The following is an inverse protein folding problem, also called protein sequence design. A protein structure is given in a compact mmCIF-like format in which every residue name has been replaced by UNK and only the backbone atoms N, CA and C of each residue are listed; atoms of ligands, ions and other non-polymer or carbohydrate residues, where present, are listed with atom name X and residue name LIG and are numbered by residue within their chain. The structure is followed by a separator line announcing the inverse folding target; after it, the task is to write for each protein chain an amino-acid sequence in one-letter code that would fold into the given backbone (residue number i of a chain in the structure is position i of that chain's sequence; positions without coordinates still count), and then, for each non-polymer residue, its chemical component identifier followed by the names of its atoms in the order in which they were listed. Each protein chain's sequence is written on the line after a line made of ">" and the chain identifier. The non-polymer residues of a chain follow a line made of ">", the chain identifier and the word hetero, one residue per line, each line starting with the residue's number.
data_IF_954339801046
#
_entry.id   IF_954339801046
#
_cell.length_a   1.000
_cell.length_b   1.000
_cell.length_c   1.000
_cell.angle_alpha   90.00
_cell.angle_beta   90.00
_cell.angle_gamma   90.00
#
_symmetry.space_group_name_H-M   'P 1'
#
loop_
_entity.id
_entity.type
_entity.pdbx_description
1 polymer ?
#
# COMPACT_ATOMS: atom_id res chain seq x y z
N UNK A 1 2.63 -24.82 -28.58
CA UNK A 1 1.76 -25.32 -27.05
C UNK A 1 0.74 -25.64 -26.69
N UNK A 2 -0.37 -25.47 -27.61
CA UNK A 2 -2.04 -26.35 -27.43
C UNK A 2 -2.74 -26.04 -25.86
N UNK A 3 -2.46 -24.90 -24.94
CA UNK A 3 -2.94 -24.50 -24.23
C UNK A 3 -4.14 -23.87 -24.48
N UNK A 4 -5.37 -24.11 -23.43
CA UNK A 4 -6.72 -22.86 -23.26
C UNK A 4 -5.74 -21.99 -22.59
N UNK A 5 -6.45 -20.93 -22.94
CA UNK A 5 -5.62 -19.31 -22.27
C UNK A 5 -7.09 -18.08 -22.03
N UNK A 6 -7.01 -17.99 -21.27
CA UNK A 6 -7.81 -16.35 -20.71
C UNK A 6 -7.48 -15.25 -19.87
N UNK A 7 -7.13 -14.39 -20.19
CA UNK A 7 -6.52 -13.19 -19.87
C UNK A 7 -7.66 -11.88 -19.27
N UNK A 8 -7.00 -10.93 -18.79
CA UNK A 8 -7.64 -10.22 -17.95
C UNK A 8 -6.74 -9.12 -17.10
N UNK A 9 -7.22 -7.74 -17.30
CA UNK A 9 -6.77 -6.85 -16.28
C UNK A 9 -7.52 -6.80 -15.23
N UNK A 10 -6.57 -6.84 -13.89
CA UNK A 10 -7.48 -7.11 -12.70
C UNK A 10 -7.17 -5.62 -12.01
N UNK A 11 -7.82 -4.93 -11.26
CA UNK A 11 -7.74 -4.02 -9.80
C UNK A 11 -7.78 -4.65 -8.60
N UNK A 12 -6.76 -4.46 -7.81
CA UNK A 12 -6.28 -5.27 -6.68
C UNK A 12 -7.71 -4.96 -5.50
N UNK A 13 -7.80 -3.08 -5.75
CA UNK A 13 -9.03 -2.69 -4.95
C UNK A 13 -10.39 -3.46 -5.17
N UNK A 14 -11.12 -3.74 -6.26
CA UNK A 14 -12.08 -4.43 -6.44
C UNK A 14 -12.10 -5.66 -5.40
N UNK A 15 -10.78 -6.53 -4.85
CA UNK A 15 -10.76 -7.47 -4.16
C UNK A 15 -10.32 -7.34 -2.82
N UNK A 16 -11.01 -6.14 -2.15
CA UNK A 16 -10.78 -6.15 -0.89
C UNK A 16 -9.34 -5.46 -0.64
N UNK A 17 -8.32 -5.27 -1.18
CA UNK A 17 -6.74 -4.84 -1.34
C UNK A 17 -7.04 -2.75 -0.70
N UNK A 18 -6.27 -1.94 0.15
CA UNK A 18 -6.95 -0.91 0.51
C UNK A 18 -6.17 -0.40 -0.80
N UNK A 19 -5.55 -0.36 -2.33
CA UNK A 19 -4.32 -0.08 -3.00
C UNK A 19 -4.98 -0.40 -4.45
N UNK A 20 -5.15 0.89 -5.06
CA UNK A 20 -5.36 1.08 -6.43
C UNK A 20 -4.02 0.52 -6.71
N UNK A 21 -4.33 -0.59 -7.39
CA UNK A 21 -3.15 -1.55 -8.16
C UNK A 21 -3.59 -2.66 -9.64
N UNK A 22 -4.06 -1.88 -10.63
CA UNK A 22 -4.10 -2.82 -11.72
C UNK A 22 -2.95 -3.38 -12.05
N UNK A 23 -3.32 -5.07 -12.54
CA UNK A 23 -2.30 -6.04 -13.44
C UNK A 23 -3.01 -6.79 -14.16
N UNK A 24 -2.20 -7.34 -15.24
CA UNK A 24 -2.72 -8.11 -16.46
C UNK A 24 -2.69 -9.48 -15.80
N UNK A 25 -3.05 -10.22 -15.79
CA UNK A 25 -3.05 -12.05 -15.97
C UNK A 25 -3.95 -12.74 -16.85
N UNK A 26 -2.39 -13.46 -17.06
CA UNK A 26 -2.72 -14.95 -18.45
C UNK A 26 -2.89 -15.90 -17.36
N UNK A 27 -4.16 -16.67 -17.61
CA UNK A 27 -4.26 -17.83 -17.39
C UNK A 27 -4.23 -18.95 -18.20
N UNK A 28 -3.47 -20.17 -18.21
CA UNK A 28 -3.36 -20.98 -19.03
C UNK A 28 -3.62 -22.38 -18.47
N UNK A 29 -4.44 -23.24 -19.60
CA UNK A 29 -4.59 -24.77 -19.03
C UNK A 29 -4.72 -25.72 -20.12
N UNK A 30 -3.87 -27.18 -19.90
CA UNK A 30 -4.12 -27.92 -20.99
C UNK A 30 -5.28 -28.29 -21.30
N UNK A 31 -5.61 -29.04 -22.38
CA UNK A 31 -6.82 -29.08 -23.22
C UNK A 31 -7.64 -30.13 -21.75
N UNK A 32 -7.54 -31.05 -21.28
CA UNK A 32 -7.43 -32.32 -20.75
C UNK A 32 -8.14 -31.48 -19.49
N UNK A 33 -8.01 -29.98 -19.11
CA UNK A 33 -8.16 -29.20 -18.10
C UNK A 33 -9.17 -28.17 -18.01
N UNK A 34 -10.04 -28.09 -16.87
CA UNK A 34 -10.95 -27.02 -17.12
C UNK A 34 -10.43 -25.76 -16.76
N UNK A 35 -10.45 -24.47 -17.74
CA UNK A 35 -10.07 -23.92 -18.10
C UNK A 35 -10.48 -22.67 -16.64
N UNK A 36 -9.07 -22.05 -15.70
CA UNK A 36 -10.26 -21.27 -14.66
C UNK A 36 -10.65 -19.86 -14.91
N UNK A 37 -11.68 -19.44 -14.30
CA UNK A 37 -12.09 -17.81 -14.65
C UNK A 37 -11.36 -17.03 -14.17
N UNK A 38 -11.65 -15.98 -14.49
CA UNK A 38 -11.21 -15.01 -13.68
C UNK A 38 -12.49 -14.35 -12.48
N UNK A 39 -12.04 -14.04 -11.14
CA UNK A 39 -13.18 -13.77 -10.27
C UNK A 39 -13.97 -12.96 -10.55
N UNK A 40 -15.28 -12.55 -10.00
CA UNK A 40 -15.85 -11.30 -9.78
C UNK A 40 -15.27 -10.26 -9.29
N UNK A 41 -15.20 -8.76 -9.51
CA UNK A 41 -15.45 -7.56 -8.17
C UNK A 41 -16.14 -8.17 -7.20
N UNK A 42 -15.65 -7.91 -6.01
CA UNK A 42 -16.39 -8.19 -4.66
C UNK A 42 -16.33 -6.60 -3.93
N UNK A 43 -15.52 -5.90 -3.72
CA UNK A 43 -15.34 -4.40 -3.55
C UNK A 43 -15.36 -3.79 -4.46
N UNK A 44 -16.56 -2.66 -3.84
CA UNK A 44 -16.63 -1.03 -5.12
C UNK A 44 -15.40 -0.60 -5.34
N UNK A 45 -14.48 0.41 -6.33
CA UNK A 45 -13.67 0.83 -5.99
C UNK A 45 -14.38 2.44 -7.03
N UNK A 46 -13.92 3.40 -6.68
CA UNK A 46 -14.31 4.54 -7.49
C UNK A 46 -13.65 4.61 -9.12
N UNK A 47 -13.90 4.63 -10.08
CA UNK A 47 -13.48 5.52 -11.12
C UNK A 47 -12.97 6.33 -11.82
N UNK A 48 -13.14 7.14 -11.10
CA UNK A 48 -12.49 8.11 -11.21
C UNK A 48 -10.96 8.78 -11.03
N UNK A 49 -10.27 8.67 -12.20
CA UNK A 49 -8.54 8.90 -11.90
C UNK A 49 -8.08 7.86 -12.28
N UNK A 50 -8.61 6.67 -12.08
CA UNK A 50 -7.68 5.29 -12.18
C UNK A 50 -8.51 4.56 -13.67
N UNK A 51 -7.66 5.07 -14.29
CA UNK A 51 -7.88 3.70 -15.90
C UNK A 51 -6.07 3.05 -16.82
N UNK A 52 -6.40 1.84 -16.34
CA UNK A 52 -6.50 1.59 -17.39
C UNK A 52 -7.81 1.44 -17.98
N UNK A 53 -8.96 1.63 -18.73
CA UNK A 53 -9.75 0.34 -19.11
C UNK A 53 -9.51 -0.80 -18.54
N UNK A 54 -10.21 -1.80 -17.58
CA UNK A 54 -10.33 -2.69 -17.08
C UNK A 54 -10.87 -4.00 -18.39
N UNK A 55 -10.69 -3.54 -19.97
CA UNK A 55 -11.09 -3.70 -20.72
C UNK A 55 -10.30 -3.71 -21.81
N UNK A 56 -9.70 -4.53 -22.94
CA UNK A 56 -8.72 -4.69 -23.93
C UNK A 56 -9.34 -4.64 -25.12
N UNK A 57 -9.00 -3.63 -25.82
CA UNK A 57 -9.37 -2.97 -27.64
C UNK A 57 -8.46 -4.06 -28.18
N UNK A 58 -9.25 -4.94 -28.72
CA UNK A 58 -8.11 -5.57 -29.92
C UNK A 58 -7.77 -4.83 -31.30
N UNK A 59 -7.32 -5.02 -31.74
CA UNK A 59 -6.90 -3.81 -33.37
C UNK A 59 -8.15 -5.22 -34.56
N UNK A 60 -8.59 -6.06 -34.01
CA UNK A 60 -9.69 -6.93 -34.62
C UNK A 60 -11.11 -5.89 -34.43
N UNK A 61 -11.02 -4.82 -33.68
CA UNK A 61 -12.34 -4.35 -32.96
C UNK A 61 -13.09 -5.14 -31.81
N UNK A 62 -12.19 -6.45 -31.45
CA UNK A 62 -13.25 -7.14 -30.21
C UNK A 62 -12.38 -6.49 -28.99
N UNK A 63 -13.53 -6.78 -27.75
CA UNK A 63 -13.09 -6.22 -26.56
C UNK A 63 -13.35 -7.38 -25.26
N UNK A 64 -11.76 -7.37 -24.80
CA UNK A 64 -11.94 -8.48 -23.42
C UNK A 64 -12.29 -7.83 -22.48
N UNK A 65 -13.73 -7.97 -22.14
CA UNK A 65 -14.39 -7.59 -20.79
C UNK A 65 -14.75 -8.94 -19.63
N UNK A 66 -13.84 -9.91 -19.27
CA UNK A 66 -14.41 -10.65 -18.57
C UNK A 66 -14.74 -10.00 -17.60
N UNK A 67 -14.14 -9.27 -16.45
CA UNK A 67 -15.19 -9.10 -15.18
C UNK A 67 -15.82 -7.84 -15.30
N UNK A 68 -16.79 -8.23 -14.38
CA UNK A 68 -17.73 -7.10 -14.45
C UNK A 68 -17.61 -5.73 -13.39
N UNK A 69 -17.59 -4.73 -13.96
CA UNK A 69 -17.17 -3.40 -13.33
C UNK A 69 -18.07 -2.70 -13.25
N UNK A 70 -19.48 -2.92 -13.43
CA UNK A 70 -20.67 -1.79 -13.07
C UNK A 70 -20.58 -1.04 -12.23
N UNK A 71 -21.34 0.19 -12.01
CA UNK A 71 -21.29 0.64 -10.55
C UNK A 71 -22.52 -0.13 -10.20
N UNK A 72 -22.48 -0.26 -8.50
CA UNK A 72 -23.41 -0.75 -8.24
C UNK A 72 -23.32 -2.66 -8.11
N UNK A 73 -22.56 -3.07 -8.77
CA UNK A 73 -22.69 -4.30 -9.05
C UNK A 73 -21.59 -5.21 -7.57
N UNK A 74 -20.79 -4.36 -7.23
CA UNK A 74 -20.03 -4.40 -5.81
C UNK A 74 -20.65 -4.37 -4.79
N UNK A 75 -20.53 -5.89 -3.37
CA UNK A 75 -21.52 -6.12 -2.02
C UNK A 75 -20.73 -5.12 -1.21
N UNK A 76 -19.26 -5.29 -1.19
CA UNK A 76 -18.65 -4.48 0.01
C UNK A 76 -17.98 -3.32 -0.59
N UNK A 77 -18.18 -2.21 0.63
CA UNK A 77 -17.75 -0.87 0.30
C UNK A 77 -15.85 -0.92 -0.38
N UNK A 78 -15.17 0.16 -0.70
CA UNK A 78 -14.15 -0.19 -1.05
C UNK A 78 -13.19 0.11 0.60
N UNK A 79 -12.29 -1.17 0.94
CA UNK A 79 -11.05 -0.75 2.12
C UNK A 79 -10.32 0.74 1.79
N UNK A 80 -10.49 1.42 2.80
CA UNK A 80 -9.78 2.85 2.85
C UNK A 80 -8.40 2.44 3.70
N UNK A 81 -7.75 3.27 3.66
CA UNK A 81 -6.62 3.64 4.17
C UNK A 81 -6.61 3.69 5.83
N UNK A 82 -7.72 4.25 6.36
CA UNK A 82 -7.85 4.14 7.51
C UNK A 82 -8.09 3.11 8.49
N UNK A 83 -9.21 2.15 7.40
CA UNK A 83 -9.52 0.95 7.51
C UNK A 83 -8.25 -0.38 7.50
N UNK A 84 -7.40 0.54 6.92
CA UNK A 84 -6.02 -0.50 6.70
C UNK A 84 -4.87 -0.60 8.01
N UNK A 85 -4.97 1.10 8.31
CA UNK A 85 -3.76 1.11 9.46
C UNK A 85 -3.94 1.95 10.82
N UNK A 86 -5.53 2.37 10.68
CA UNK A 86 -5.97 3.45 12.08
C UNK A 86 -5.42 2.55 13.40
N UNK A 87 -5.60 1.18 13.21
CA UNK A 87 -5.44 0.46 14.45
C UNK A 87 -4.11 0.17 15.09
N UNK A 88 -3.14 0.53 13.73
CA UNK A 88 -1.42 0.28 14.49
C UNK A 88 -0.69 1.53 15.62
N UNK A 89 -0.06 1.17 16.17
CA UNK A 89 0.59 2.06 16.96
C UNK A 89 1.20 3.07 16.88
N UNK A 90 0.65 4.11 16.60
CA UNK A 90 0.91 5.32 16.26
C UNK A 90 2.50 5.88 16.98
N UNK A 91 2.77 6.69 16.13
CA UNK A 91 4.44 7.08 16.47
C UNK A 91 4.81 8.35 14.95
N UNK A 92 5.55 9.32 16.02
CA UNK A 92 6.09 10.67 15.00
C UNK A 92 7.49 10.70 15.24
N UNK A 93 8.29 10.98 14.21
CA UNK A 93 9.33 11.05 13.90
C UNK A 93 9.62 12.56 14.69
N UNK A 94 10.43 12.58 15.75
CA UNK A 94 11.65 13.81 16.38
C UNK A 94 12.67 13.82 15.60
N UNK A 95 12.91 15.05 15.25
CA UNK A 95 14.19 15.65 14.40
C UNK A 95 15.10 16.28 15.24
N UNK A 96 16.46 15.70 15.52
CA UNK A 96 17.29 15.96 16.68
C UNK A 96 17.41 17.66 16.55
N UNK A 97 17.35 18.45 15.71
CA UNK A 97 17.58 19.44 15.89
C UNK A 97 16.79 20.37 14.93
N UNK A 98 15.49 20.67 15.15
CA UNK A 98 14.48 21.64 14.86
C UNK A 98 14.88 22.93 14.91
N UNK A 99 15.24 23.43 13.76
CA UNK A 99 15.59 25.23 14.57
C UNK A 99 14.66 25.63 13.88
N UNK A 100 13.38 25.43 12.64
CA UNK A 100 12.43 26.82 12.73
C UNK A 100 11.25 26.41 12.69
N UNK A 101 11.08 25.71 14.15
CA UNK A 101 8.91 26.04 14.98
C UNK A 101 9.31 26.99 15.69
N UNK A 102 8.06 27.85 15.12
CA UNK A 102 7.35 28.83 15.91
C UNK A 102 7.48 28.43 17.18
N UNK A 103 7.22 29.13 18.30
CA UNK A 103 6.84 28.67 19.50
C UNK A 103 5.61 27.77 19.75
N UNK A 104 4.56 28.20 18.89
CA UNK A 104 3.16 27.44 18.53
C UNK A 104 3.33 26.25 18.18
N UNK A 105 4.43 26.04 17.16
CA UNK A 105 4.34 24.74 17.15
C UNK A 105 5.38 23.71 17.81
N UNK A 106 5.72 23.94 18.45
CA UNK A 106 6.88 23.74 19.49
C UNK A 106 5.98 23.35 20.70
N UNK A 107 4.90 24.55 20.88
CA UNK A 107 3.77 23.86 22.36
C UNK A 107 2.76 23.02 21.29
N UNK A 108 2.41 22.77 20.04
CA UNK A 108 1.47 21.56 19.59
C UNK A 108 2.14 20.20 19.11
N UNK A 109 3.15 20.39 19.08
CA UNK A 109 4.36 19.37 19.40
C UNK A 109 4.51 18.64 20.79
N UNK A 110 5.03 19.54 21.48
CA UNK A 110 4.53 19.00 23.04
C UNK A 110 3.23 18.26 23.50
N UNK A 111 2.41 19.10 23.51
CA UNK A 111 0.81 18.37 23.48
C UNK A 111 0.60 17.19 23.01
N UNK A 112 1.04 17.37 21.50
CA UNK A 112 0.90 15.66 20.96
C UNK A 112 1.78 14.84 21.21
N UNK A 113 3.00 15.16 21.62
CA UNK A 113 3.95 14.28 22.53
C UNK A 113 3.26 13.15 23.37
N UNK A 114 2.45 13.96 24.18
CA UNK A 114 1.50 13.27 25.25
C UNK A 114 1.19 11.92 24.61
N UNK A 115 0.00 11.72 23.48
CA UNK A 115 -0.93 11.36 23.06
C UNK A 115 0.00 10.11 21.90
N UNK A 116 1.02 10.42 21.04
CA UNK A 116 1.44 10.15 19.97
C UNK A 116 3.12 9.91 20.34
N UNK A 117 3.49 8.74 20.66
CA UNK A 117 5.33 8.76 21.04
C UNK A 117 5.93 9.68 19.74
N UNK A 118 7.15 10.38 19.91
CA UNK A 118 7.94 10.23 18.97
C UNK A 118 9.25 10.11 19.51
N UNK A 119 9.44 9.51 18.24
CA UNK A 119 11.13 8.48 17.80
C UNK A 119 12.23 9.67 17.34
N UNK A 120 12.93 9.10 17.85
CA UNK A 120 14.51 10.14 17.53
C UNK A 120 14.68 9.77 16.00
N UNK A 121 15.40 10.83 14.95
CA UNK A 121 15.53 10.12 14.20
C UNK A 121 17.19 10.36 14.52
N UNK A 122 17.47 9.39 15.01
CA UNK A 122 19.02 8.97 14.93
C UNK A 122 19.34 8.37 13.98
N UNK A 123 21.21 8.28 13.71
CA UNK A 123 21.84 7.80 12.03
C UNK A 123 22.18 6.61 13.04
N UNK A 124 22.54 6.09 14.16
CA UNK A 124 22.87 5.15 14.92
C UNK A 124 22.11 3.91 14.67
N UNK A 125 20.93 3.68 14.62
CA UNK A 125 19.61 2.69 14.50
C UNK A 125 19.58 2.44 13.02
N UNK A 126 19.58 1.00 12.40
CA UNK A 126 19.62 1.17 11.02
C UNK A 126 17.82 1.35 10.54
N UNK A 127 17.13 1.78 11.51
CA UNK A 127 15.64 1.88 11.12
C UNK A 127 14.95 2.83 12.15
N UNK A 128 13.49 3.44 11.63
CA UNK A 128 13.25 4.48 12.91
C UNK A 128 11.60 3.81 13.24
N UNK A 129 11.79 3.45 14.26
CA UNK A 129 9.99 2.84 14.23
C UNK A 129 9.97 2.18 16.04
N UNK A 130 8.70 1.15 15.86
CA UNK A 130 8.39 0.31 16.93
C UNK A 130 9.11 -0.82 16.63
N UNK A 131 10.38 -1.38 17.28
CA UNK A 131 10.87 -3.05 16.88
C UNK A 131 10.81 -3.61 18.09
N UNK A 132 10.40 -3.33 19.16
CA UNK A 132 10.25 -4.02 20.17
C UNK A 132 9.28 -4.92 19.78
N UNK A 133 9.75 -6.62 20.90
CA UNK A 133 8.90 -7.49 20.84
C UNK A 133 7.91 -7.20 22.07
N UNK A 134 6.04 -7.25 21.15
CA UNK A 134 5.20 -6.78 22.03
C UNK A 134 4.68 -5.56 21.60
N UNK A 135 5.08 -4.82 20.58
CA UNK A 135 4.09 -3.58 20.29
C UNK A 135 2.37 -4.08 20.24
N UNK A 136 1.82 -3.33 21.44
CA UNK A 136 0.41 -3.05 21.49
C UNK A 136 -0.20 -2.52 20.12
N UNK A 137 -1.73 -3.00 20.01
CA UNK A 137 -2.19 -2.18 18.49
C UNK A 137 -2.67 -0.77 19.30
N UNK A 138 -3.15 0.22 18.58
CA UNK A 138 -3.64 1.38 19.53
C UNK A 138 -5.05 1.26 19.71
N UNK A 139 -5.88 0.30 19.38
CA UNK A 139 -6.67 -0.11 19.79
C UNK A 139 -7.59 -1.65 19.26
N UNK A 140 -8.80 -2.14 19.70
CA UNK A 140 -9.21 -3.28 19.18
C UNK A 140 -9.57 -3.41 17.29
N UNK A 141 -9.61 -4.49 16.95
CA UNK A 141 -10.41 -3.70 15.33
C UNK A 141 -11.27 -3.29 15.59
N UNK A 142 -11.41 -2.08 14.43
CA UNK A 142 -12.64 -1.48 14.28
C UNK A 142 -13.27 -1.98 12.63
N UNK A 143 -12.66 -3.12 12.14
CA UNK A 143 -13.20 -3.14 10.82
C UNK A 143 -12.52 -4.47 10.41
N UNK A 144 -13.22 -5.09 9.45
CA UNK A 144 -13.41 -6.71 9.22
C UNK A 144 -11.71 -6.47 8.45
N UNK A 145 -10.90 -5.65 7.72
CA UNK A 145 -10.33 -5.86 7.58
C UNK A 145 -8.70 -5.44 8.36
N UNK A 146 -9.23 -5.12 9.18
CA UNK A 146 -8.53 -5.42 10.38
C UNK A 146 -8.26 -6.85 10.97
N UNK A 147 -9.51 -7.28 11.26
CA UNK A 147 -9.78 -7.90 11.87
C UNK A 147 -8.76 -9.59 11.10
N UNK A 148 -9.26 -9.08 10.16
CA UNK A 148 -8.81 -10.13 9.23
C UNK A 148 -6.94 -9.85 9.20
N UNK A 149 -6.46 -9.19 9.09
CA UNK A 149 -5.03 -8.40 9.49
C UNK A 149 -4.64 -9.24 10.24
N UNK A 150 -5.21 -9.09 11.66
CA UNK A 150 -4.00 -9.45 12.92
C UNK A 150 -4.49 -10.75 12.77
N UNK A 151 -5.35 -11.72 12.31
CA UNK A 151 -5.22 -13.44 12.80
C UNK A 151 -5.02 -13.47 13.91
N UNK A 152 -5.77 -13.83 15.33
CA UNK A 152 -5.29 -14.30 16.58
C UNK A 152 -3.63 -14.32 16.79
N UNK A 153 -3.57 -12.80 16.69
CA UNK A 153 -1.59 -13.04 16.45
C UNK A 153 -1.24 -13.39 17.37
N UNK A 154 0.26 -14.48 17.44
CA UNK A 154 0.82 -15.17 17.51
C UNK A 154 2.40 -14.55 17.62
N UNK A 155 2.64 -13.37 16.71
CA UNK A 155 3.52 -12.81 16.23
C UNK A 155 3.95 -11.73 17.39
N UNK A 156 5.28 -11.74 18.17
CA UNK A 156 5.75 -10.51 19.17
C UNK A 156 6.23 -9.40 17.96
N UNK A 157 6.73 -9.90 16.51
CA UNK A 157 7.38 -8.49 15.90
C UNK A 157 6.84 -8.53 14.21
N UNK A 158 6.08 -7.40 14.18
CA UNK A 158 4.93 -6.83 13.38
C UNK A 158 5.17 -6.44 12.14
N UNK A 159 7.16 -5.84 12.15
CA UNK A 159 8.26 -5.12 11.42
C UNK A 159 7.25 -3.65 11.28
N UNK A 160 7.09 -2.73 12.30
CA UNK A 160 6.26 -1.50 12.31
C UNK A 160 7.04 -0.48 12.52
N UNK A 161 8.41 -0.34 11.42
CA UNK A 161 9.20 0.57 11.25
C UNK A 161 9.52 1.07 9.82
N UNK A 162 10.29 2.50 9.78
CA UNK A 162 10.48 2.68 8.67
C UNK A 162 11.64 2.69 8.26
N UNK A 163 12.50 2.98 6.49
CA UNK A 163 13.91 3.24 6.20
C UNK A 163 13.89 4.68 6.84
N UNK A 164 15.66 4.76 6.71
CA UNK A 164 16.16 5.94 7.58
C UNK A 164 15.81 6.81 6.13
N UNK A 165 15.35 8.21 6.44
CA UNK A 165 15.88 9.37 4.96
C UNK A 165 17.03 10.07 5.71
N UNK A 166 17.41 11.18 4.40
CA UNK A 166 18.35 12.14 5.61
C UNK A 166 18.04 13.01 6.37
N UNK A 167 18.43 13.27 7.22
CA UNK A 167 17.72 14.39 8.03
C UNK A 167 17.16 15.96 7.78
N UNK A 168 17.34 16.48 6.59
CA UNK A 168 16.91 17.35 5.51
C UNK A 168 16.21 16.88 5.20
N UNK A 169 15.26 15.77 4.62
CA UNK A 169 14.03 14.81 4.25
C UNK A 169 13.57 14.82 5.31
N UNK A 170 13.57 14.41 6.75
CA UNK A 170 12.86 13.87 7.63
C UNK A 170 12.01 15.32 8.21
N UNK A 171 12.86 16.42 8.33
CA UNK A 171 12.64 17.54 8.50
C UNK A 171 11.34 18.20 7.92
N UNK A 172 11.41 18.32 6.60
CA UNK A 172 10.68 18.23 5.79
C UNK A 172 9.30 17.23 5.72
N UNK A 173 9.56 16.40 6.02
CA UNK A 173 8.43 15.08 6.17
C UNK A 173 7.43 15.82 7.72
N UNK A 174 8.49 16.20 8.44
CA UNK A 174 7.92 16.25 9.84
C UNK A 174 6.82 17.82 9.83
N UNK A 175 7.39 18.60 9.18
CA UNK A 175 6.63 20.08 8.65
C UNK A 175 5.76 19.81 7.61
N UNK A 176 5.25 19.02 6.91
CA UNK A 176 4.19 18.72 6.64
C UNK A 176 2.68 18.91 6.96
N UNK A 177 2.49 20.17 6.76
CA UNK A 177 0.71 19.93 7.30
C UNK A 177 -0.48 18.58 7.95
N UNK A 178 -0.83 19.06 8.80
CA UNK A 178 -1.24 17.24 9.49
C UNK A 178 -2.97 17.67 8.95
N UNK A 179 -3.34 17.28 7.67
CA UNK A 179 -4.64 17.51 7.10
C UNK A 179 -4.48 16.80 5.82
N UNK A 180 -5.53 16.03 5.66
CA UNK A 180 -5.76 15.04 4.87
C UNK A 180 -4.89 15.72 3.28
N UNK A 181 -4.33 15.16 2.14
CA UNK A 181 -3.79 15.80 1.07
C UNK A 181 -2.85 17.10 0.73
N UNK A 182 -2.53 17.30 2.27
CA UNK A 182 -1.43 18.03 2.29
C UNK A 182 -0.04 17.77 1.77
N UNK A 183 0.77 18.59 1.31
CA UNK A 183 1.59 18.34 0.55
C UNK A 183 3.23 19.46 0.52
N UNK A 184 3.81 19.60 -0.09
CA UNK A 184 5.38 19.92 0.15
C UNK A 184 4.87 21.99 -0.02
N UNK A 185 3.71 22.48 -0.86
CA UNK A 185 3.32 23.64 -0.44
C UNK A 185 3.51 24.17 0.88
N UNK A 186 2.74 23.27 1.93
CA UNK A 186 2.56 23.76 3.35
C UNK A 186 4.76 23.83 4.01
N UNK A 187 5.00 23.42 2.89
CA UNK A 187 6.55 23.70 3.99
C UNK A 187 7.35 24.76 3.99
N UNK A 188 8.08 25.33 5.28
CA UNK A 188 8.85 26.53 5.18
C UNK A 188 9.73 26.86 4.13
N UNK A 189 9.94 27.96 3.12
CA UNK A 189 10.85 28.48 2.17
C UNK A 189 11.86 27.91 2.93
N UNK A 190 12.68 28.29 3.49
CA UNK A 190 13.97 28.08 4.01
C UNK A 190 13.97 26.12 3.90
N UNK A 191 13.15 24.94 4.15
CA UNK A 191 13.74 23.97 3.83
C UNK A 191 13.30 23.39 2.33
N UNK A 192 12.49 24.44 1.65
CA UNK A 192 12.39 24.33 0.07
C UNK A 192 13.84 23.99 -0.71
N UNK A 193 13.81 22.97 -1.82
CA UNK A 193 14.74 22.66 -2.51
C UNK A 193 14.25 23.50 -3.58
N UNK A 194 15.36 23.86 -4.21
CA UNK A 194 15.00 24.63 -5.58
C UNK A 194 15.00 24.02 -6.49
N UNK A 195 15.21 22.68 -6.89
CA UNK A 195 14.80 21.97 -7.64
C UNK A 195 13.17 21.81 -7.86
N UNK A 196 12.57 22.09 -6.50
CA UNK A 196 11.14 21.69 -6.55
C UNK A 196 10.21 22.66 -6.54
N UNK A 197 10.95 23.67 -5.97
CA UNK A 197 9.90 24.58 -5.60
C UNK A 197 10.08 26.07 -6.60
N UNK A 198 11.49 25.49 -7.27
CA UNK A 198 11.99 27.45 -8.26
C UNK A 198 10.75 27.20 -9.26
N UNK A 199 10.36 28.20 -9.91
CA UNK A 199 9.02 28.00 -11.16
C UNK A 199 10.50 27.94 -12.31
N UNK A 200 11.14 28.36 -12.55
CA UNK A 200 12.62 27.80 -13.37
C UNK A 200 12.96 27.17 -13.58
N UNK A 201 12.96 25.80 -12.38
CA UNK A 201 13.36 24.67 -12.59
C UNK A 201 12.64 24.07 -13.76
N UNK A 202 13.02 22.87 -14.82
CA UNK A 202 12.60 22.24 -15.44
C UNK A 202 11.51 21.71 -15.01
N UNK A 203 12.32 20.75 -13.82
CA UNK A 203 11.45 19.94 -12.66
C UNK A 203 10.41 20.82 -11.93
N UNK A 204 10.29 21.74 -11.43
CA UNK A 204 8.76 22.08 -11.03
C UNK A 204 7.53 22.85 -12.46
N UNK A 205 8.48 23.31 -13.57
CA UNK A 205 7.73 23.13 -14.57
C UNK A 205 7.03 22.20 -15.22
N UNK A 206 7.18 21.05 -15.12
CA UNK A 206 7.06 19.76 -15.71
C UNK A 206 5.81 18.97 -14.74
N UNK A 207 6.77 19.37 -13.20
CA UNK A 207 5.89 19.00 -11.91
C UNK A 207 5.12 19.27 -11.30
N UNK A 208 4.35 20.82 -11.86
CA UNK A 208 3.37 21.51 -11.18
C UNK A 208 2.11 20.57 -10.76
N UNK A 209 2.23 19.52 -12.15
CA UNK A 209 0.60 18.45 -11.89
C UNK A 209 0.97 17.63 -10.65
N UNK A 210 2.19 17.18 -9.99
CA UNK A 210 2.70 16.25 -9.09
C UNK A 210 2.83 16.69 -7.64
N UNK A 211 2.05 16.53 -6.51
CA UNK A 211 2.27 16.90 -5.52
C UNK A 211 2.99 15.85 -4.37
N UNK A 212 4.63 16.95 -4.36
CA UNK A 212 5.58 15.90 -3.67
C UNK A 212 5.47 15.86 -2.25
N UNK A 213 6.05 15.19 -1.77
CA UNK A 213 6.02 15.05 0.50
C UNK A 213 4.48 14.84 0.61
N UNK A 214 3.28 14.18 0.03
CA UNK A 214 1.99 14.03 0.22
C UNK A 214 1.88 13.51 0.97
N UNK A 215 1.23 13.74 2.16
CA UNK A 215 0.06 12.74 2.76
C UNK A 215 -1.19 12.39 1.95
N UNK A 216 -1.28 11.22 2.86
CA UNK A 216 -2.18 10.29 2.64
C UNK A 216 -3.76 10.79 3.19
N UNK A 217 -4.69 10.42 2.28
CA UNK A 217 -6.04 10.97 2.76
C UNK A 217 -6.59 9.46 3.55
N UNK A 218 -6.98 9.66 4.78
CA UNK A 218 -7.58 8.39 5.60
C UNK A 218 -8.37 7.53 4.70
N UNK A 219 -9.67 8.38 4.48
CA UNK A 219 -10.81 7.85 3.64
C UNK A 219 -10.31 7.87 1.93
N UNK A 220 -9.21 8.03 1.73
CA UNK A 220 -8.97 7.57 0.57
C UNK A 220 -8.14 6.08 0.07
N UNK A 221 -7.39 5.44 -0.62
CA UNK A 221 -6.97 4.68 -0.98
C UNK A 221 -5.09 4.28 -1.20
N UNK A 222 -4.70 3.39 -1.15
CA UNK A 222 -2.99 3.42 -1.02
C UNK A 222 -3.06 3.56 -2.76
N UNK A 223 -2.32 4.28 -3.65
CA UNK A 223 -1.12 4.61 -4.61
C UNK A 223 -0.11 3.50 -4.67
N UNK A 224 -0.59 2.99 -5.98
CA UNK A 224 0.52 1.42 -5.92
C UNK A 224 1.56 1.45 -5.32
N UNK A 225 1.74 0.52 -4.24
CA UNK A 225 2.39 0.59 -3.34
C UNK A 225 3.93 0.47 -4.37
N UNK A 226 5.42 1.31 -3.82
CA UNK A 226 6.28 1.53 -4.73
C UNK A 226 7.48 0.74 -4.08
N UNK A 227 8.23 0.21 -5.19
CA UNK A 227 9.77 -0.03 -4.00
C UNK A 227 10.38 0.21 -3.48
N UNK A 228 10.53 2.05 -3.76
CA UNK A 228 11.60 2.46 -3.36
C UNK A 228 10.27 3.67 -2.31
N UNK A 229 10.13 3.65 -1.42
CA UNK A 229 9.47 4.31 -0.67
C UNK A 229 10.23 5.71 -0.03
N UNK A 230 9.89 6.93 -1.10
CA UNK A 230 10.71 8.18 -0.78
C UNK A 230 9.60 9.12 -1.19
N UNK A 231 9.65 10.30 -0.29
CA UNK A 231 8.25 11.63 -0.65
C UNK A 231 8.79 12.61 -2.01
N UNK A 232 10.41 12.26 -2.39
CA UNK A 232 10.16 12.86 -3.81
C UNK A 232 10.24 11.74 -5.51
N UNK A 233 9.79 10.84 -4.85
CA UNK A 233 9.59 9.76 -6.01
C UNK A 233 8.41 10.35 -6.50
N UNK A 234 8.38 9.25 -7.73
CA UNK A 234 7.58 9.33 -8.68
C UNK A 234 5.88 8.89 -8.27
N UNK A 235 5.85 8.41 -7.49
CA UNK A 235 4.51 8.42 -5.95
C UNK A 235 5.56 9.03 -5.13
N UNK A 236 4.94 9.66 -4.47
CA UNK A 236 5.59 10.67 -3.45
C UNK A 236 4.58 10.73 -2.12
N UNK A 237 3.15 10.08 -2.75
CA UNK A 237 2.13 10.22 -1.38
C UNK A 237 2.26 8.75 -0.37
N UNK A 238 3.05 9.23 0.28
CA UNK A 238 4.35 8.15 1.21
C UNK A 238 3.86 8.63 2.76
N UNK A 239 3.45 9.57 2.72
CA UNK A 239 3.44 10.24 4.10
C UNK A 239 2.45 9.53 5.04
N UNK A 240 2.26 9.33 6.09
CA UNK A 240 0.91 8.46 7.08
C UNK A 240 0.18 9.72 7.47
N UNK A 241 -1.35 9.34 7.36
CA UNK A 241 -2.32 10.45 7.37
C UNK A 241 -2.52 11.27 8.52
N UNK A 242 -2.12 10.31 9.62
CA UNK A 242 -1.76 11.05 11.10
C UNK A 242 -0.88 11.10 11.59
N UNK A 243 0.56 11.15 11.09
CA UNK A 243 1.85 10.73 11.90
C UNK A 243 2.32 11.79 11.28
N UNK A 244 3.82 12.64 11.66
CA UNK A 244 5.05 13.14 11.39
C UNK A 244 5.98 12.30 10.91
N UNK A 245 5.48 11.25 9.97
CA UNK A 245 6.55 10.36 9.57
C UNK A 245 5.98 9.71 7.63
N UNK A 246 6.79 8.61 7.15
CA UNK A 246 6.34 8.09 5.95
C UNK A 246 5.79 6.57 6.40
N UNK A 247 5.26 5.94 5.59
CA UNK A 247 4.69 4.87 5.84
C UNK A 247 5.71 3.35 6.51
N UNK A 248 5.40 2.53 7.88
CA UNK A 248 5.75 1.77 8.21
C UNK A 248 6.21 0.11 6.99
N UNK A 249 6.86 -0.45 7.62
CA UNK A 249 7.02 -1.75 5.99
C UNK A 249 5.33 -2.63 6.71
N UNK A 250 5.00 -2.50 7.95
CA UNK A 250 3.52 -2.97 8.35
C UNK A 250 2.80 -2.44 7.53
N UNK A 251 2.70 -1.07 7.62
CA UNK A 251 1.81 -0.17 6.53
C UNK A 251 1.74 -0.21 5.50
N UNK A 252 2.79 -0.98 4.66
CA UNK A 252 2.88 -1.56 3.29
C UNK A 252 2.36 -3.06 3.20
N UNK A 253 2.67 -3.87 4.00
CA UNK A 253 2.08 -4.80 4.32
C UNK A 253 0.72 -4.80 3.99
N UNK A 254 -0.41 -3.83 4.99
CA UNK A 254 -1.41 -4.02 4.97
C UNK A 254 -1.76 -3.30 3.66
N UNK A 255 -1.23 -2.59 3.06
CA UNK A 255 -1.17 -1.63 1.88
C UNK A 255 -1.60 -2.99 0.92
N UNK A 256 -1.22 -4.48 0.68
CA UNK A 256 -1.18 -5.44 -0.07
C UNK A 256 -2.69 -6.02 0.58
N UNK A 257 -2.75 -6.25 1.41
CA UNK A 257 -3.51 -6.86 2.15
C UNK A 257 -3.02 -8.42 2.70
N UNK A 258 -1.37 -8.12 3.08
CA UNK A 258 -1.17 -9.21 3.69
C UNK A 258 -1.41 -9.10 5.39
N UNK A 259 -1.26 -10.52 6.01
CA UNK A 259 -1.63 -10.52 7.22
C UNK A 259 -0.35 -9.80 8.22
N UNK A 260 -0.51 -9.99 9.58
CA UNK A 260 0.06 -8.87 10.27
C UNK A 260 1.56 -10.16 10.67
N UNK A 261 0.93 -11.52 10.69
CA UNK A 261 1.90 -12.68 10.99
C UNK A 261 2.88 -12.67 9.75
N UNK A 262 2.53 -12.02 8.71
CA UNK A 262 3.52 -12.60 7.50
C UNK A 262 4.64 -11.20 7.86
N UNK A 263 5.90 -12.16 7.86
CA UNK A 263 7.24 -11.06 8.15
C UNK A 263 8.14 -11.20 6.59
N UNK A 264 8.48 -9.83 6.70
CA UNK A 264 9.82 -10.09 5.08
C UNK A 264 11.04 -9.97 5.69
N UNK A 265 11.70 -11.31 5.43
CA UNK A 265 13.20 -11.29 5.26
C UNK A 265 13.97 -11.02 4.21
N UNK A 266 14.79 -10.34 4.69
CA UNK A 266 16.60 -10.27 3.70
C UNK A 266 17.33 -11.37 4.17
N UNK A 267 17.95 -12.01 2.96
CA UNK A 267 19.28 -12.67 3.05
C UNK A 267 20.50 -12.29 3.57
N UNK A 268 20.76 -10.86 3.06
CA UNK A 268 22.01 -10.46 3.89
C UNK A 268 21.71 -9.38 5.04
N UNK A 269 22.79 -9.76 6.02
CA UNK A 269 22.26 -9.00 7.26
C UNK A 269 22.86 -7.71 7.42
N UNK A 270 23.03 -7.13 6.24
CA UNK A 270 23.10 -5.42 6.13
C UNK A 270 21.80 -4.93 6.08
N UNK A 271 21.52 -4.34 7.03
CA UNK A 271 19.94 -4.10 7.62
C UNK A 271 19.38 -2.83 7.16
N UNK A 272 20.63 -2.41 6.11
CA UNK A 272 20.26 -1.02 5.31
C UNK A 272 19.33 -1.53 4.09
N UNK A 273 19.94 -2.34 3.61
CA UNK A 273 19.71 -3.34 2.47
C UNK A 273 18.38 -4.20 2.86
N UNK A 274 17.89 -4.87 3.87
CA UNK A 274 16.61 -5.34 4.64
C UNK A 274 15.84 -4.48 4.48
N UNK A 275 15.62 -2.90 4.77
CA UNK A 275 14.52 -2.41 5.18
C UNK A 275 13.71 -2.31 3.55
N UNK A 276 15.51 -1.69 2.44
CA UNK A 276 14.67 -1.53 0.92
C UNK A 276 14.35 -2.59 0.52
N UNK A 277 15.05 -3.79 0.63
CA UNK A 277 14.70 -5.31 0.29
C UNK A 277 13.08 -5.63 0.82
N UNK A 278 12.88 -5.00 1.68
CA UNK A 278 11.63 -5.59 2.47
C UNK A 278 10.67 -4.60 1.54
N UNK A 279 10.76 -3.51 1.22
CA UNK A 279 9.81 -2.21 0.17
C UNK A 279 10.13 -2.89 -0.81
N UNK A 280 11.30 -3.26 -1.40
CA UNK A 280 11.25 -4.19 -2.81
C UNK A 280 10.33 -5.52 -2.93
N UNK A 281 10.41 -6.33 -2.04
CA UNK A 281 9.48 -7.23 -2.10
C UNK A 281 7.84 -7.13 -1.80
N UNK A 282 7.60 -6.42 -1.08
CA UNK A 282 5.87 -5.46 -0.46
C UNK A 282 5.78 -4.70 -1.88
N UNK A 283 6.44 -4.17 -3.01
CA UNK A 283 6.45 -3.20 -3.96
C UNK A 283 6.25 -4.20 -5.33
N UNK A 284 6.78 -5.70 -5.19
CA UNK A 284 6.22 -6.60 -6.49
C UNK A 284 5.54 -7.31 -6.34
N UNK A 285 5.34 -7.66 -4.93
CA UNK A 285 4.29 -8.84 -4.59
C UNK A 285 2.67 -8.28 -5.52
N UNK A 286 1.91 -9.49 -5.27
CA UNK A 286 0.65 -9.39 -6.03
C UNK A 286 -0.24 -9.22 -4.94
N UNK A 287 -0.93 -8.24 -4.69
CA UNK A 287 -2.16 -7.73 -3.52
C UNK A 287 -2.58 -9.37 -3.28
N UNK A 288 -2.40 -9.68 -1.95
CA UNK A 288 -2.88 -10.99 -1.51
C UNK A 288 -4.38 -11.33 -1.49
N UNK A 289 -5.61 -10.56 -1.56
CA UNK A 289 -6.75 -10.65 -1.86
C UNK A 289 -7.09 -10.74 -2.89
N UNK A 290 -6.47 -10.49 -4.21
CA UNK A 290 -5.93 -10.85 -5.17
C UNK A 290 -5.50 -12.08 -5.74
N UNK A 291 -4.86 -12.99 -4.73
CA UNK A 291 -4.12 -13.67 -5.09
C UNK A 291 -5.02 -14.82 -4.47
N UNK A 292 -5.84 -14.38 -3.56
CA UNK A 292 -6.74 -15.65 -2.80
C UNK A 292 -8.23 -15.78 -4.13
N UNK A 293 -8.62 -14.51 -4.30
CA UNK A 293 -9.23 -14.33 -5.09
C UNK A 293 -9.15 -15.39 -6.46
N UNK A 294 -8.09 -15.10 -7.42
CA UNK A 294 -7.43 -15.85 -8.01
C UNK A 294 -7.57 -17.54 -7.56
N UNK A 295 -6.50 -17.60 -6.57
CA UNK A 295 -6.64 -19.04 -6.12
C UNK A 295 -8.08 -20.22 -6.17
N UNK A 296 -8.43 -18.90 -5.63
CA UNK A 296 -10.26 -19.32 -5.23
C UNK A 296 -10.93 -20.10 -6.80
N UNK A 297 -10.53 -19.61 -7.71
CA UNK A 297 -11.12 -19.64 -9.34
C UNK A 297 -10.45 -20.92 -9.51
N UNK A 298 -8.95 -20.59 -9.44
CA UNK A 298 -8.09 -22.14 -9.76
C UNK A 298 -8.76 -23.99 -9.08
N UNK A 299 -9.10 -23.37 -7.82
CA UNK A 299 -9.50 -24.34 -7.14
C UNK A 299 -10.78 -25.31 -7.43
N UNK A 300 -12.17 -24.22 -7.83
CA UNK A 300 -12.82 -24.34 -8.51
C UNK A 300 -12.99 -24.97 -9.92
N UNK A 301 -11.78 -24.57 -10.81
CA UNK A 301 -12.07 -25.22 -12.15
C UNK A 301 -10.86 -27.10 -11.37
N UNK A 302 -10.17 -26.99 -10.43
CA UNK A 302 -9.84 -28.51 -10.20
C UNK A 302 -10.79 -28.99 -9.44
N UNK A 303 -11.97 -28.59 -9.13
CA UNK A 303 -12.72 -29.64 -8.33
C UNK A 303 -13.79 -30.13 -9.62
N UNK A 304 -13.73 -28.92 -10.28
CA UNK A 304 -15.12 -29.46 -11.60
C UNK A 304 -14.34 -30.86 -12.08
N UNK A 305 -12.88 -31.20 -12.47
CA UNK A 305 -12.22 -31.81 -13.14
C UNK A 305 -12.32 -33.13 -12.28
N UNK A 306 -12.41 -33.27 -10.73
CA UNK A 306 -12.34 -34.54 -9.86
C UNK A 306 -13.75 -34.67 -10.36
N UNK A 307 -14.91 -33.77 -9.94
CA UNK A 307 -16.14 -34.13 -10.11
C UNK A 307 -16.77 -34.84 -11.92
N UNK A 308 -16.17 -34.68 -12.72
CA UNK A 308 -16.10 -35.01 -14.32
C UNK A 308 -15.16 -36.50 -14.13
N UNK A 309 -14.23 -36.82 -13.57
CA UNK A 309 -13.51 -38.03 -13.11
C UNK A 309 -14.84 -39.32 -12.47
N UNK A 310 -15.09 -39.07 -11.08
CA UNK A 310 -16.04 -39.41 -10.22
C UNK A 310 -17.54 -39.93 -10.72
N UNK A 311 -18.07 -39.33 -11.60
CA UNK A 311 -19.28 -39.36 -12.88
C UNK A 311 -18.25 -40.73 -13.65
N UNK A 312 -17.43 -40.09 -14.87
CA UNK A 312 -16.68 -41.81 -15.37
C UNK A 312 -16.48 -43.67 -14.70
N UNK A 313 -16.48 -43.46 -13.06
CA UNK A 313 -16.40 -44.36 -12.81
C UNK A 313 -17.45 -44.98 -12.24
N UNK A 314 -18.48 -44.73 -12.07
CA UNK A 314 -19.63 -44.80 -11.58
C UNK A 314 -20.75 -45.31 -12.42
N UNK A 315 -20.79 -44.79 -13.47
CA UNK A 315 -20.83 -46.11 -15.20
C UNK A 315 -20.38 -46.65 -15.71
#
# INVERSE_FOLDING_TARGET
>A
MGYQVRFSPLQAAHYGAPQGRARFFLLAALPNMPLPAFPQPTHYFPRAGVSPRLRLEMDNGRTVAVIRTAQGTALFPMVTIADAVDDLRRFDWKHPWISEWTPKQRLDASKRAETIPSISCTMDSPWWGLSEQDIPYEHSPKTRFQLQARRENLQSNIQHYTRKLPLKTAERVINVQLFPGSDHQGIPEKLAEFQYWNPASSVAKNRSKLSLYKRLDPQSYFRTTITNVSPTAKQSAVIHPLCRRILTVRELLRSQGMPDDFAVCALDDNVITMVLTNHRAVGNAVPWPLSIALGREIKKALQKKWEQREEIIID
#
